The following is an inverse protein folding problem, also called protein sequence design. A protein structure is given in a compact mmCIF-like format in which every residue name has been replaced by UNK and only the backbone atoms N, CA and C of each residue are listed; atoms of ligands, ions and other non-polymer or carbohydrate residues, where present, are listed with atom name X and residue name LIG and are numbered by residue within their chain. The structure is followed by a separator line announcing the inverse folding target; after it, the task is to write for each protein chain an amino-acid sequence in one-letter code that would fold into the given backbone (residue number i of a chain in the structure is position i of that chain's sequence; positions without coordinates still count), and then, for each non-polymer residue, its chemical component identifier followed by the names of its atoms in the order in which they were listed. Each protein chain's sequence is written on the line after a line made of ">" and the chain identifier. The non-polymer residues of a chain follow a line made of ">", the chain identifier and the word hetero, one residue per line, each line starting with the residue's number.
data_IF_804228489032
#
_entry.id   IF_804228489032
#
_cell.length_a   1.000
_cell.length_b   1.000
_cell.length_c   1.000
_cell.angle_alpha   90.00
_cell.angle_beta   90.00
_cell.angle_gamma   90.00
#
_symmetry.space_group_name_H-M   'P 1'
#
loop_
_entity.id
_entity.type
_entity.pdbx_description
1 polymer ?
#
# COMPACT_ATOMS: atom_id res chain seq x y z
N UNK A 1 -64.84 25.24 18.30
CA UNK A 1 -63.40 25.75 18.80
C UNK A 1 -62.60 24.37 19.44
N UNK A 2 -63.05 23.23 19.56
CA UNK A 2 -61.67 22.21 19.80
C UNK A 2 -60.98 21.49 18.88
N UNK A 3 -61.21 21.89 17.19
CA UNK A 3 -60.56 21.10 16.26
C UNK A 3 -59.13 21.91 15.46
N UNK A 4 -59.10 23.20 16.42
CA UNK A 4 -57.99 24.32 15.61
C UNK A 4 -56.59 23.72 17.00
N UNK A 5 -56.78 22.82 18.41
CA UNK A 5 -55.84 22.95 19.29
C UNK A 5 -55.22 22.13 18.92
N UNK A 6 -55.73 20.96 17.96
CA UNK A 6 -55.33 19.40 17.69
C UNK A 6 -53.92 19.57 16.40
N UNK A 7 -54.23 20.70 15.51
CA UNK A 7 -53.22 20.87 14.46
C UNK A 7 -52.11 21.68 14.57
N UNK A 8 -52.18 22.17 15.65
CA UNK A 8 -51.05 23.21 15.97
C UNK A 8 -50.22 22.13 16.77
N UNK A 9 -50.21 21.09 17.43
CA UNK A 9 -49.55 19.88 18.48
C UNK A 9 -48.62 19.64 17.53
N UNK A 10 -49.45 18.98 16.27
CA UNK A 10 -48.81 17.88 15.18
C UNK A 10 -47.57 19.24 14.08
N UNK A 11 -47.75 20.56 14.12
CA UNK A 11 -47.05 21.24 13.28
C UNK A 11 -45.76 21.90 14.40
N UNK A 12 -45.64 21.16 15.55
CA UNK A 12 -44.54 21.59 16.62
C UNK A 12 -43.40 20.41 16.99
N UNK A 13 -44.00 18.94 16.55
CA UNK A 13 -42.97 17.89 16.54
C UNK A 13 -42.42 17.82 14.95
N UNK A 14 -42.74 18.07 14.11
CA UNK A 14 -41.92 18.15 12.76
C UNK A 14 -40.72 18.83 12.79
N UNK A 15 -40.31 19.44 13.87
CA UNK A 15 -39.56 20.70 13.87
C UNK A 15 -38.17 20.56 14.77
N UNK A 16 -38.37 19.11 15.16
CA UNK A 16 -37.27 18.76 16.35
C UNK A 16 -36.41 17.51 15.82
N UNK A 17 -36.37 17.30 14.43
CA UNK A 17 -35.62 16.31 13.32
C UNK A 17 -34.57 16.84 12.41
N UNK A 18 -34.06 17.61 12.74
CA UNK A 18 -33.05 18.23 11.71
C UNK A 18 -31.97 19.04 12.45
N UNK A 19 -31.25 18.24 12.83
CA UNK A 19 -30.26 18.87 14.28
C UNK A 19 -29.03 17.64 14.43
N UNK A 20 -28.55 17.03 13.59
CA UNK A 20 -27.32 15.73 13.88
C UNK A 20 -26.60 15.95 12.90
N UNK A 21 -26.78 16.12 11.78
CA UNK A 21 -25.45 16.50 10.80
C UNK A 21 -25.00 17.49 10.49
N UNK A 22 -24.59 18.62 11.07
CA UNK A 22 -24.20 19.64 11.47
C UNK A 22 -22.22 19.96 11.45
N UNK A 23 -21.70 18.54 12.66
CA UNK A 23 -20.59 18.55 12.66
C UNK A 23 -19.93 16.85 11.94
N UNK A 24 -19.80 16.82 11.22
CA UNK A 24 -18.98 16.14 10.15
C UNK A 24 -17.87 16.52 10.40
N UNK A 25 -16.78 16.19 11.29
CA UNK A 25 -15.52 16.89 11.14
C UNK A 25 -14.85 16.53 9.38
N UNK A 26 -14.42 17.47 8.74
CA UNK A 26 -13.59 17.11 7.66
C UNK A 26 -12.91 16.36 7.89
N UNK A 27 -12.00 15.72 8.61
CA UNK A 27 -11.30 14.90 8.97
C UNK A 27 -11.89 13.57 9.23
N UNK A 28 -12.65 13.12 9.18
CA UNK A 28 -13.44 11.97 8.54
C UNK A 28 -13.52 11.63 7.56
N UNK A 29 -13.51 12.19 6.47
CA UNK A 29 -13.60 12.02 5.19
C UNK A 29 -12.33 10.93 4.61
N UNK A 30 -10.92 11.00 5.18
CA UNK A 30 -10.06 10.45 5.19
C UNK A 30 -9.54 9.12 4.82
N UNK A 31 -9.51 8.58 3.55
CA UNK A 31 -9.46 7.26 3.61
C UNK A 31 -8.26 6.22 2.78
N UNK A 32 -7.40 5.34 3.26
CA UNK A 32 -6.82 5.17 2.87
C UNK A 32 -6.64 3.42 3.16
N UNK A 33 -6.20 3.27 1.79
CA UNK A 33 -6.34 1.82 1.18
C UNK A 33 -4.58 1.41 0.79
N UNK A 34 -4.49 0.16 0.94
CA UNK A 34 -3.43 -0.66 0.27
C UNK A 34 -3.98 -0.93 -1.16
N UNK A 35 -3.34 -0.92 -1.74
CA UNK A 35 -3.41 -1.39 -3.42
C UNK A 35 -2.11 -2.41 -3.44
N UNK A 36 -2.71 -3.74 -4.25
CA UNK A 36 -1.69 -4.55 -4.82
C UNK A 36 -2.14 -5.37 -6.50
N UNK A 37 -1.27 -4.65 -7.20
CA UNK A 37 -1.07 -5.20 -8.19
C UNK A 37 -0.63 -6.19 -8.60
N UNK A 38 -1.44 -7.17 -10.00
CA UNK A 38 -0.95 -8.32 -10.27
C UNK A 38 0.62 -8.67 -10.79
N UNK A 39 1.12 -9.48 -10.75
CA UNK A 39 2.28 -9.52 -11.30
C UNK A 39 2.45 -9.60 -13.39
N UNK A 40 2.85 -8.67 -13.27
CA UNK A 40 3.19 -8.21 -15.16
C UNK A 40 4.13 -9.36 -15.70
N UNK A 41 4.67 -9.34 -16.92
CA UNK A 41 5.42 -9.76 -18.05
C UNK A 41 6.96 -9.49 -17.74
N UNK A 42 7.35 -8.04 -17.53
CA UNK A 42 8.52 -7.86 -17.49
C UNK A 42 9.29 -8.31 -16.42
N UNK A 43 10.78 -8.74 -15.62
CA UNK A 43 11.40 -9.29 -14.79
C UNK A 43 11.42 -8.46 -13.35
N UNK A 44 11.12 -7.37 -13.63
CA UNK A 44 10.79 -6.43 -12.13
C UNK A 44 9.52 -6.42 -11.91
N UNK A 45 8.57 -6.84 -12.81
CA UNK A 45 7.31 -6.65 -12.64
C UNK A 45 6.58 -8.34 -12.14
N UNK A 46 7.62 -9.30 -11.82
CA UNK A 46 6.91 -10.96 -12.06
C UNK A 46 6.39 -10.75 -9.99
N UNK A 47 6.67 -9.95 -9.50
CA UNK A 47 6.58 -10.48 -8.10
C UNK A 47 5.49 -9.35 -7.35
N UNK A 48 4.47 -8.62 -8.74
CA UNK A 48 3.34 -7.82 -8.19
C UNK A 48 3.91 -6.29 -7.73
N UNK A 49 3.26 -5.81 -7.31
CA UNK A 49 3.51 -3.94 -6.72
C UNK A 49 2.57 -4.04 -5.40
N UNK A 50 3.23 -3.16 -4.61
CA UNK A 50 2.25 -2.42 -3.77
C UNK A 50 1.91 -1.25 -3.46
N UNK A 51 1.03 -0.23 -3.58
CA UNK A 51 1.10 1.50 -3.05
C UNK A 51 -0.01 1.61 -1.96
N UNK A 52 -0.07 2.94 -1.59
CA UNK A 52 -1.49 3.22 -1.03
C UNK A 52 -1.98 4.31 -1.43
N UNK A 53 -3.24 3.91 -1.49
CA UNK A 53 -4.01 5.17 -1.75
C UNK A 53 -4.47 5.80 -0.99
N UNK A 54 -4.30 7.26 -1.12
CA UNK A 54 -5.04 7.93 -0.41
C UNK A 54 -6.09 9.16 -1.03
N UNK A 55 -7.40 8.80 -0.29
CA UNK A 55 -8.62 9.47 -0.70
C UNK A 55 -8.99 10.50 0.23
N UNK A 56 -9.04 11.36 -0.13
CA UNK A 56 -10.03 13.04 0.73
C UNK A 56 -11.19 13.44 -0.09
N UNK A 57 -12.34 12.57 -0.06
CA UNK A 57 -13.41 13.20 -0.83
C UNK A 57 -13.75 14.85 -0.41
N UNK A 58 -13.43 15.18 0.68
CA UNK A 58 -13.96 16.77 1.01
C UNK A 58 -13.13 17.46 0.75
N UNK A 59 -12.15 17.54 0.32
CA UNK A 59 -11.19 18.32 -0.62
C UNK A 59 -10.61 17.61 -2.23
N UNK A 60 -11.37 16.38 -2.66
CA UNK A 60 -11.05 16.06 -4.02
C UNK A 60 -10.08 15.67 -3.91
N UNK A 61 -9.25 15.16 -3.22
CA UNK A 61 -7.73 14.40 -3.44
C UNK A 61 -8.02 12.95 -3.79
N UNK A 62 -7.47 12.31 -3.95
CA UNK A 62 -7.35 10.83 -5.21
C UNK A 62 -5.96 10.30 -5.62
N UNK A 63 -5.47 10.28 -4.94
CA UNK A 63 -3.74 9.90 -4.94
C UNK A 63 -2.97 8.75 -4.31
N UNK A 64 -2.55 8.11 -5.67
CA UNK A 64 -1.36 7.07 -5.03
C UNK A 64 -0.21 7.07 -4.79
N UNK A 65 0.38 6.72 -3.61
CA UNK A 65 1.85 7.03 -3.18
C UNK A 65 2.47 5.42 -3.45
N UNK A 66 3.56 5.75 -4.32
CA UNK A 66 3.64 4.80 -5.06
C UNK A 66 5.43 4.55 -4.88
N UNK A 67 5.92 3.54 -4.05
CA UNK A 67 7.24 3.36 -3.66
C UNK A 67 8.02 2.52 -4.71
N UNK A 68 9.06 2.43 -5.01
CA UNK A 68 9.92 1.56 -6.57
C UNK A 68 9.75 2.60 -7.21
N UNK A 69 9.51 3.81 -7.72
CA UNK A 69 9.67 3.76 -8.89
C UNK A 69 11.46 4.30 -9.07
N UNK A 70 11.92 4.63 -10.48
CA UNK A 70 13.28 4.44 -10.82
C UNK A 70 13.56 4.96 -12.09
N UNK A 71 15.07 5.51 -12.23
CA UNK A 71 15.15 5.60 -13.48
C UNK A 71 16.06 4.89 -14.22
N UNK A 72 15.26 4.28 -15.30
CA UNK A 72 16.29 3.72 -16.25
C UNK A 72 17.45 4.36 -16.90
N UNK A 73 17.03 5.86 -17.08
CA UNK A 73 18.36 6.22 -18.02
C UNK A 73 19.55 6.43 -17.06
N UNK A 74 19.22 6.34 -16.05
CA UNK A 74 20.17 6.58 -14.86
C UNK A 74 21.68 5.82 -15.54
N UNK A 75 22.72 6.35 -15.27
CA UNK A 75 24.38 5.86 -15.70
C UNK A 75 24.40 4.39 -15.25
N UNK A 76 24.64 3.27 -16.02
CA UNK A 76 25.26 2.37 -15.39
C UNK A 76 24.16 1.77 -14.97
N UNK A 77 22.67 1.63 -14.80
CA UNK A 77 21.80 1.50 -14.42
C UNK A 77 21.62 0.21 -13.66
N UNK A 78 21.66 -1.07 -14.92
CA UNK A 78 21.68 -2.77 -14.85
C UNK A 78 22.63 -2.85 -13.68
N UNK A 79 23.87 -2.33 -13.95
CA UNK A 79 25.06 -2.77 -13.38
C UNK A 79 25.13 -2.45 -11.80
N UNK A 80 24.45 -0.93 -11.56
CA UNK A 80 24.23 -0.56 -10.08
C UNK A 80 23.11 -1.20 -9.38
N UNK A 81 22.32 -1.76 -10.14
CA UNK A 81 21.10 -2.48 -9.84
C UNK A 81 21.37 -4.18 -9.44
N UNK A 82 22.28 -4.66 -9.87
CA UNK A 82 22.86 -6.02 -9.77
C UNK A 82 23.81 -5.84 -8.73
N UNK A 83 24.54 -4.54 -8.33
CA UNK A 83 25.35 -4.49 -7.47
C UNK A 83 24.56 -4.13 -6.17
N UNK A 84 23.04 -3.95 -6.05
CA UNK A 84 21.88 -3.42 -4.84
C UNK A 84 22.29 -1.60 -5.06
N UNK A 85 23.03 -0.94 -5.86
CA UNK A 85 23.18 0.31 -5.51
C UNK A 85 22.47 1.69 -6.45
N UNK A 86 21.10 0.83 -6.94
CA UNK A 86 20.43 1.70 -7.19
C UNK A 86 18.89 2.34 -5.82
N UNK A 87 19.55 3.79 -6.56
CA UNK A 87 18.44 4.50 -5.36
C UNK A 87 16.96 4.86 -6.34
N UNK A 88 16.10 4.52 -5.57
CA UNK A 88 14.46 4.67 -5.87
C UNK A 88 14.00 5.89 -4.98
N UNK A 89 12.63 6.15 -5.81
CA UNK A 89 11.50 7.25 -5.39
C UNK A 89 10.61 6.67 -4.66
N UNK A 90 9.59 7.70 -3.92
CA UNK A 90 8.65 7.63 -3.44
C UNK A 90 8.16 8.36 -4.66
N UNK A 91 6.77 8.23 -5.25
CA UNK A 91 6.16 8.80 -6.35
C UNK A 91 4.41 9.28 -5.59
N UNK A 92 4.08 10.35 -5.67
CA UNK A 92 3.03 10.56 -4.95
C UNK A 92 2.23 11.20 -7.10
N UNK A 93 1.08 10.02 -7.34
CA UNK A 93 0.46 10.38 -8.77
C UNK A 93 -1.05 9.75 -9.11
N UNK A 94 -2.14 11.25 -9.25
CA UNK A 94 -3.29 10.66 -9.05
C UNK A 94 -3.80 9.05 -9.69
N UNK A 95 -4.60 9.04 -8.58
CA UNK A 95 -5.08 7.40 -9.12
C UNK A 95 -5.81 7.42 -10.17
N UNK A 96 -6.53 7.79 -11.17
CA UNK A 96 -7.24 7.95 -12.19
C UNK A 96 -5.87 7.58 -13.81
N UNK A 97 -4.62 8.23 -13.02
CA UNK A 97 -3.35 7.90 -14.01
C UNK A 97 -2.50 6.78 -13.81
N UNK A 98 -2.51 6.32 -12.49
CA UNK A 98 -2.62 5.16 -12.01
C UNK A 98 -2.98 3.89 -12.50
N UNK A 99 -4.20 3.66 -12.48
CA UNK A 99 -4.86 3.02 -12.52
C UNK A 99 -5.34 3.01 -13.71
N UNK A 100 -4.92 4.18 -15.04
CA UNK A 100 -4.99 3.65 -16.50
C UNK A 100 -3.84 3.03 -17.16
N UNK A 101 -2.73 2.44 -16.26
CA UNK A 101 -1.38 2.02 -16.40
C UNK A 101 -1.69 0.48 -16.60
N UNK A 102 -2.08 0.23 -15.48
CA UNK A 102 -2.41 -1.28 -15.45
C UNK A 102 -3.92 -1.53 -16.00
N UNK A 103 -4.54 -0.64 -16.13
CA UNK A 103 -5.86 -1.20 -17.45
C UNK A 103 -4.89 -1.51 -18.66
N UNK A 104 -3.76 -0.42 -18.84
CA UNK A 104 -3.44 -0.61 -19.95
C UNK A 104 -2.12 -1.93 -20.46
N UNK A 105 -1.84 -2.68 -19.42
CA UNK A 105 -1.20 -3.32 -18.90
C UNK A 105 -1.90 -4.85 -19.19
N UNK A 106 -3.03 -4.71 -18.81
CA UNK A 106 -4.49 -5.53 -18.40
C UNK A 106 -3.56 -6.80 -17.42
N UNK A 107 -3.39 -6.20 -16.17
CA UNK A 107 -2.79 -6.14 -15.10
C UNK A 107 -3.89 -5.70 -13.93
N UNK A 108 -4.64 -6.55 -12.82
CA UNK A 108 -5.89 -6.61 -11.86
C UNK A 108 -4.98 -5.52 -10.74
N UNK A 109 -5.44 -5.03 -10.20
CA UNK A 109 -5.06 -4.28 -9.01
C UNK A 109 -6.47 -4.08 -7.96
N UNK A 110 -6.30 -5.14 -6.58
CA UNK A 110 -6.70 -4.97 -5.61
C UNK A 110 -6.95 -3.73 -4.84
N UNK A 111 -8.21 -4.03 -4.07
CA UNK A 111 -8.01 -2.77 -2.96
C UNK A 111 -8.56 -3.13 -1.86
N UNK A 112 -7.76 -3.05 -0.91
CA UNK A 112 -8.22 -3.20 0.54
C UNK A 112 -8.20 -1.90 1.41
N UNK A 113 -9.10 -1.27 1.92
CA UNK A 113 -9.59 -0.28 2.70
C UNK A 113 -8.87 -0.86 4.16
N UNK A 114 -7.93 0.48 5.08
CA UNK A 114 -7.55 -0.09 6.05
C UNK A 114 -8.41 0.42 7.09
N UNK A 115 -8.50 -0.32 8.08
CA UNK A 115 -9.37 -0.06 9.56
C UNK A 115 -8.29 0.54 10.11
N UNK A 116 -8.59 1.94 9.74
CA UNK A 116 -7.65 2.79 11.05
C UNK A 116 -8.49 4.09 11.57
N UNK A 117 -8.17 4.27 12.62
CA UNK A 117 -8.79 5.36 13.66
C UNK A 117 -8.97 6.45 12.63
N UNK A 118 -9.66 7.47 12.92
CA UNK A 118 -9.03 8.87 12.48
C UNK A 118 -7.80 9.44 12.35
N UNK A 119 -6.90 9.04 13.35
CA UNK A 119 -5.74 9.77 14.41
C UNK A 119 -5.12 8.80 13.58
N UNK A 120 -4.94 7.93 13.52
CA UNK A 120 -3.82 6.69 12.36
C UNK A 120 -4.29 7.45 11.28
N UNK A 121 -5.24 7.55 10.69
CA UNK A 121 -5.63 8.18 9.01
C UNK A 121 -4.49 9.29 8.88
N UNK A 122 -4.78 10.21 9.89
CA UNK A 122 -3.82 11.59 9.68
C UNK A 122 -2.89 11.35 10.09
N UNK A 123 -2.04 9.96 11.02
CA UNK A 123 -0.71 9.82 10.79
C UNK A 123 0.39 9.64 9.91
N UNK A 124 -0.93 8.22 9.13
CA UNK A 124 -0.43 7.57 8.11
C UNK A 124 -0.18 8.58 6.83
N UNK A 125 -1.39 9.32 6.72
CA UNK A 125 -1.25 10.53 5.78
C UNK A 125 0.01 11.19 5.83
N UNK A 126 0.03 12.19 6.86
CA UNK A 126 0.92 12.69 7.48
C UNK A 126 2.62 11.78 6.88
N UNK A 127 2.95 11.04 7.84
CA UNK A 127 4.01 9.59 7.18
C UNK A 127 4.28 9.62 5.56
N UNK A 128 3.22 9.75 4.73
CA UNK A 128 3.14 9.76 3.69
C UNK A 128 3.49 10.90 2.96
N UNK A 129 3.25 11.90 3.21
CA UNK A 129 3.27 12.96 2.61
C UNK A 129 4.91 13.27 2.95
N UNK A 130 4.96 13.77 4.28
CA UNK A 130 6.51 13.77 4.29
C UNK A 130 7.43 13.40 3.54
N UNK A 131 7.26 11.94 3.78
CA UNK A 131 8.12 11.00 3.06
C UNK A 131 8.28 10.93 1.31
N UNK A 132 7.29 11.81 0.78
CA UNK A 132 6.35 12.51 -0.61
C UNK A 132 7.72 13.49 -1.19
N UNK A 133 8.33 14.55 -0.02
CA UNK A 133 9.08 15.53 -0.19
C UNK A 133 10.43 15.32 -1.00
N UNK A 134 10.80 15.98 -1.81
CA UNK A 134 12.02 15.84 -2.86
C UNK A 134 13.40 15.42 -1.67
N UNK A 135 13.79 15.81 -0.58
CA UNK A 135 14.27 15.84 0.42
C UNK A 135 14.23 14.18 1.06
N UNK A 136 13.05 13.74 1.55
CA UNK A 136 12.99 12.81 1.75
C UNK A 136 12.65 11.44 0.85
N UNK A 137 11.87 11.88 -0.35
CA UNK A 137 11.40 10.63 -0.93
C UNK A 137 12.50 9.51 -1.96
N UNK A 138 13.80 9.75 -1.73
CA UNK A 138 14.85 8.82 -2.18
C UNK A 138 15.38 7.88 -1.09
N UNK A 139 15.83 6.64 -1.73
CA UNK A 139 16.06 5.30 -0.70
C UNK A 139 17.03 4.51 -1.65
N UNK A 140 17.57 3.87 -0.48
CA UNK A 140 18.26 2.65 -1.22
C UNK A 140 17.01 1.70 -1.26
N UNK A 141 17.25 1.23 -2.95
CA UNK A 141 16.26 -0.07 -2.58
C UNK A 141 17.03 -1.47 -1.93
N UNK A 142 16.72 -2.28 -1.53
CA UNK A 142 16.83 -3.80 -1.11
C UNK A 142 15.92 -4.39 -1.46
N UNK A 143 15.83 -5.18 -2.29
CA UNK A 143 14.83 -6.73 -3.03
C UNK A 143 13.68 -6.95 -1.41
N UNK A 144 14.91 -7.23 -0.46
CA UNK A 144 14.07 -7.98 0.27
C UNK A 144 13.61 -7.15 1.88
N UNK A 145 14.38 -6.36 1.87
CA UNK A 145 13.89 -5.36 3.29
C UNK A 145 13.67 -3.85 2.86
N UNK A 146 13.36 -3.34 1.77
CA UNK A 146 13.42 -1.98 1.43
C UNK A 146 12.78 -2.06 0.27
N UNK A 147 11.44 -2.08 0.12
CA UNK A 147 11.22 -2.35 -1.51
C UNK A 147 9.64 -1.87 -1.26
N UNK A 148 8.85 -1.79 -2.62
CA UNK A 148 7.40 -0.92 -2.79
C UNK A 148 6.83 -2.15 -1.63
N UNK A 149 6.70 -3.24 -1.25
CA UNK A 149 5.66 -3.86 -0.50
C UNK A 149 6.57 -3.59 1.14
N UNK A 150 7.90 -3.50 1.61
CA UNK A 150 7.67 -3.55 2.99
C UNK A 150 7.78 -1.79 3.33
N UNK A 151 8.11 -1.08 2.52
CA UNK A 151 7.98 0.66 2.88
C UNK A 151 6.55 0.47 3.10
N UNK A 152 5.39 0.09 2.67
CA UNK A 152 4.05 0.61 3.01
C UNK A 152 3.34 0.21 4.33
N UNK A 153 4.06 -1.09 4.62
CA UNK A 153 4.32 -2.14 5.47
C UNK A 153 4.39 -1.45 6.70
N UNK A 154 5.88 -0.90 6.63
CA UNK A 154 6.48 -0.03 7.92
C UNK A 154 5.86 0.98 8.08
N UNK A 155 5.07 1.75 7.43
CA UNK A 155 4.32 3.14 7.68
C UNK A 155 2.96 2.85 8.36
N UNK A 156 2.30 1.46 7.65
CA UNK A 156 1.51 1.37 8.24
C UNK A 156 0.99 0.84 9.76
N UNK A 157 2.13 0.33 9.99
CA UNK A 157 2.91 -0.67 11.07
C UNK A 157 3.01 0.93 11.93
N UNK A 158 4.10 2.03 11.64
CA UNK A 158 4.05 3.38 12.45
C UNK A 158 3.42 3.84 13.15
N UNK A 159 1.89 4.05 12.03
CA UNK A 159 0.72 4.65 12.17
C UNK A 159 -0.16 4.47 13.45
N UNK A 160 0.01 3.23 13.35
CA UNK A 160 -1.08 2.04 14.56
C UNK A 160 -0.19 2.40 15.80
N UNK A 161 -1.53 2.74 16.85
CA UNK A 161 -1.32 3.11 18.68
C UNK A 161 -1.35 1.29 18.96
N UNK A 162 -0.25 0.87 19.18
CA UNK A 162 0.35 -0.34 19.81
C UNK A 162 0.91 -1.10 18.80
N UNK A 163 0.61 -2.38 19.19
CA UNK A 163 1.33 -3.49 17.95
C UNK A 163 0.15 -4.41 17.35
N UNK A 164 0.37 -4.28 16.07
CA UNK A 164 -0.45 -5.41 15.00
C UNK A 164 0.33 -6.47 15.65
N UNK A 165 -0.79 -7.67 15.32
CA UNK A 165 -1.05 -9.08 15.72
C UNK A 165 -1.08 -9.23 13.97
N UNK A 166 -0.43 -9.97 13.19
CA UNK A 166 -1.06 -10.76 12.29
C UNK A 166 -1.57 -12.19 12.68
N UNK A 167 -2.55 -12.38 12.33
CA UNK A 167 -3.01 -13.44 12.62
C UNK A 167 -3.08 -14.26 10.95
N UNK A 168 -2.01 -14.26 10.32
CA UNK A 168 -1.47 -14.58 9.04
C UNK A 168 -0.82 -15.97 9.02
N UNK A 169 -1.69 -16.93 8.12
CA UNK A 169 -1.29 -18.63 8.08
C UNK A 169 -0.19 -18.52 7.87
N UNK A 170 1.07 -17.67 7.20
CA UNK A 170 2.28 -18.24 7.23
C UNK A 170 3.27 -18.27 7.99
N UNK A 171 3.75 -19.21 8.77
CA UNK A 171 4.36 -19.80 10.28
C UNK A 171 6.23 -18.98 9.92
N UNK A 172 6.38 -18.84 10.87
CA UNK A 172 7.77 -18.39 10.77
C UNK A 172 8.72 -19.59 10.40
N UNK A 173 9.68 -19.55 9.63
CA UNK A 173 10.71 -20.39 9.40
C UNK A 173 10.29 -21.37 8.24
N UNK A 174 9.26 -21.42 8.13
CA UNK A 174 8.66 -22.29 7.19
C UNK A 174 9.12 -22.03 5.96
N UNK A 175 9.46 -20.88 5.32
CA UNK A 175 10.10 -20.64 4.10
C UNK A 175 11.27 -19.93 4.17
N UNK A 176 12.14 -19.44 3.04
CA UNK A 176 13.11 -19.30 2.48
C UNK A 176 12.77 -18.08 1.61
N UNK A 177 13.44 -16.90 1.33
CA UNK A 177 13.52 -15.53 0.49
C UNK A 177 13.21 -16.78 -1.31
N UNK A 178 14.23 -17.48 -1.47
CA UNK A 178 14.42 -18.36 -2.77
C UNK A 178 13.56 -19.19 -3.04
N UNK A 179 12.44 -19.80 -1.96
CA UNK A 179 11.72 -20.70 -1.83
C UNK A 179 10.50 -19.34 -2.53
N UNK A 180 10.17 -18.55 -1.75
CA UNK A 180 9.13 -17.70 -2.33
C UNK A 180 9.30 -16.69 -3.72
N UNK A 181 10.63 -16.27 -3.86
CA UNK A 181 11.16 -15.87 -5.29
C UNK A 181 11.08 -16.77 -6.69
N UNK A 182 11.10 -18.27 -6.00
CA UNK A 182 10.76 -19.16 -7.17
C UNK A 182 9.02 -19.17 -7.37
N UNK A 183 8.46 -19.05 -6.68
CA UNK A 183 7.02 -19.03 -7.16
C UNK A 183 6.83 -18.33 -7.46
N UNK A 184 7.31 -16.79 -8.17
CA UNK A 184 6.97 -15.92 -8.87
C UNK A 184 7.60 -16.39 -10.12
N UNK A 185 8.82 -17.22 -9.93
CA UNK A 185 9.72 -17.35 -11.46
C UNK A 185 8.91 -18.26 -12.00
N UNK A 186 8.21 -19.41 -11.45
CA UNK A 186 7.68 -20.51 -12.32
C UNK A 186 7.27 -19.78 -13.74
N UNK A 187 8.18 -20.67 -14.94
CA UNK A 187 7.81 -20.43 -15.84
C UNK A 187 8.68 -19.84 -16.90
N UNK A 188 10.16 -19.22 -16.15
CA UNK A 188 10.62 -18.56 -16.21
C UNK A 188 12.43 -18.65 -16.03
N UNK A 189 12.89 -19.87 -16.36
CA UNK A 189 14.03 -20.50 -15.81
C UNK A 189 15.00 -19.35 -16.38
N UNK A 190 15.48 -18.99 -17.34
CA UNK A 190 16.63 -17.94 -17.28
C UNK A 190 16.42 -16.72 -16.21
N UNK A 191 15.50 -16.15 -16.39
CA UNK A 191 15.05 -15.32 -15.05
C UNK A 191 15.28 -15.74 -13.59
N UNK A 192 14.99 -16.82 -13.68
CA UNK A 192 15.22 -17.04 -12.18
C UNK A 192 16.57 -17.50 -11.84
N UNK A 193 17.40 -18.14 -12.80
CA UNK A 193 18.63 -18.43 -12.30
C UNK A 193 19.42 -17.52 -12.63
N UNK A 194 19.17 -16.01 -13.41
CA UNK A 194 19.77 -14.58 -13.15
C UNK A 194 19.48 -14.30 -11.75
N UNK A 195 18.39 -14.55 -11.37
CA UNK A 195 17.71 -13.80 -9.54
C UNK A 195 18.29 -14.32 -9.24
N UNK A 196 18.46 -16.05 -9.10
CA UNK A 196 19.38 -16.83 -7.69
C UNK A 196 20.85 -16.79 -8.24
N UNK A 197 21.80 -16.19 -8.78
CA UNK A 197 22.76 -15.31 -8.81
C UNK A 197 22.83 -14.24 -8.33
N UNK A 198 22.29 -13.43 -8.12
CA UNK A 198 21.70 -12.23 -7.67
C UNK A 198 21.53 -12.10 -6.25
N UNK A 199 20.72 -12.79 -5.76
CA UNK A 199 20.65 -13.04 -4.11
C UNK A 199 21.26 -13.58 -3.46
N UNK A 200 21.84 -14.35 -4.09
CA UNK A 200 23.28 -15.42 -3.12
C UNK A 200 22.62 -16.34 -1.92
N UNK A 201 23.42 -16.75 -1.54
CA UNK A 201 23.08 -17.81 -0.19
C UNK A 201 22.54 -17.01 1.36
N UNK A 202 22.22 -15.96 1.28
CA UNK A 202 21.49 -15.18 2.34
C UNK A 202 19.97 -15.86 2.25
N UNK A 203 19.53 -15.65 0.80
CA UNK A 203 18.26 -15.74 0.52
C UNK A 203 17.64 -17.56 0.73
N UNK A 204 18.64 -18.60 1.64
CA UNK A 204 18.66 -19.93 1.38
C UNK A 204 17.89 -19.89 2.96
N UNK A 205 18.17 -18.90 3.92
CA UNK A 205 18.06 -18.95 5.50
C UNK A 205 15.98 -18.88 5.91
N UNK A 206 15.59 -19.94 6.65
CA UNK A 206 14.74 -19.40 7.13
C UNK A 206 13.92 -18.18 7.14
N UNK A 207 12.89 -18.12 7.34
CA UNK A 207 12.01 -16.00 7.19
C UNK A 207 11.35 -16.25 8.00
N UNK A 208 10.92 -14.99 9.10
CA UNK A 208 9.41 -14.62 9.16
C UNK A 208 8.58 -14.46 8.61
N UNK A 209 7.34 -15.29 9.55
CA UNK A 209 5.73 -14.11 8.55
C UNK A 209 6.13 -12.91 8.35
N UNK A 210 6.80 -12.04 8.83
CA UNK A 210 6.79 -10.48 8.42
C UNK A 210 7.91 -10.36 7.25
N UNK A 211 9.06 -11.27 7.65
CA UNK A 211 9.95 -11.05 6.38
C UNK A 211 9.28 -11.35 5.15
N UNK A 212 8.30 -12.50 5.10
CA UNK A 212 7.31 -12.92 3.80
C UNK A 212 6.49 -12.05 3.04
N UNK A 213 6.06 -10.82 4.16
CA UNK A 213 5.58 -9.42 3.48
C UNK A 213 6.34 -8.47 2.55
N UNK A 214 7.65 -9.24 1.77
CA UNK A 214 8.41 -8.45 1.11
C UNK A 214 7.59 -8.52 -0.56
N UNK A 215 6.56 -9.29 -0.66
CA UNK A 215 5.93 -9.87 -1.83
C UNK A 215 4.99 -8.74 -1.75
N UNK A 216 3.94 -8.55 -1.77
CA UNK A 216 2.76 -7.35 -2.37
C UNK A 216 1.53 -8.62 -1.60
N UNK A 217 1.34 -9.85 -2.39
CA UNK A 217 0.46 -10.64 -2.31
C UNK A 217 0.50 -11.25 -1.02
N UNK A 218 1.32 -11.58 -0.17
CA UNK A 218 2.09 -11.71 1.32
C UNK A 218 1.53 -11.07 2.37
N UNK A 219 1.84 -9.46 2.11
CA UNK A 219 1.41 -8.04 2.58
C UNK A 219 -0.52 -8.12 2.71
N UNK A 220 -0.94 -8.01 1.31
CA UNK A 220 -1.97 -8.22 1.43
C UNK A 220 -2.87 -9.12 2.24
N UNK A 221 -2.42 -10.61 1.89
CA UNK A 221 -2.77 -11.40 2.83
C UNK A 221 -2.75 -10.95 4.09
N UNK A 222 -1.52 -10.34 5.03
CA UNK A 222 -1.37 -10.45 6.06
C UNK A 222 -2.25 -9.03 6.74
N UNK A 223 -2.66 -8.14 6.42
CA UNK A 223 -3.31 -7.04 6.39
C UNK A 223 -5.03 -7.02 6.21
N UNK A 224 -5.34 -8.34 5.43
CA UNK A 224 -6.67 -9.69 5.42
C UNK A 224 -6.97 -9.78 6.85
N UNK A 225 -6.28 -10.31 7.16
CA UNK A 225 -6.62 -11.13 8.82
C UNK A 225 -6.23 -10.41 9.95
#
# INVERSE_FOLDING_TARGET
>A
MKRIKTILILFLVCLTAKGEDVFRNDNDSIRLSLLTCAPGEEIYSYFGHTAIRYEDPGKGIDVVFNYGLFNFGAPNFIFRFALGQTDYILGATPYNRFAAEYIFEERSVWQQTLNLTPDESRKLASLLIENSKPENRTYRYNFFYDNCSTRPRDKIEECIEGKIIYDYPAKDGTKSFREIVHQYTQGHPWSQFGIDLCIGSEADRPITSRQMMFIPFYLEDAIAS
#
